data_IF_299451700649
#
_entry.id   IF_299451700649
#
_cell.length_a   1.000
_cell.length_b   1.000
_cell.length_c   1.000
_cell.angle_alpha   90.00
_cell.angle_beta   90.00
_cell.angle_gamma   90.00
#
_symmetry.space_group_name_H-M   'P 1'
#
loop_
_entity.id
_entity.type
_entity.pdbx_description
1 polymer ?
#
# COMPACT_ATOMS: atom_id res chain seq x y z
N UNK A 1 -3.68 -9.79 -18.28
CA UNK A 1 -4.31 -8.65 -17.65
C UNK A 1 -2.74 -8.58 -16.34
N UNK A 2 -2.52 -9.58 -16.14
CA UNK A 2 -1.12 -9.72 -14.79
C UNK A 2 -0.50 -9.11 -15.44
N UNK A 3 0.35 -9.35 -16.36
CA UNK A 3 1.83 -8.67 -17.04
C UNK A 3 1.73 -7.55 -17.46
N UNK A 4 -0.15 -6.78 -18.03
CA UNK A 4 0.38 -5.68 -18.10
C UNK A 4 0.27 -4.55 -16.51
N UNK A 5 -0.17 -4.71 -15.40
CA UNK A 5 -0.21 -4.82 -14.32
C UNK A 5 0.99 -4.72 -13.70
N UNK A 6 1.73 -5.73 -14.01
CA UNK A 6 3.28 -5.69 -13.56
C UNK A 6 3.84 -4.18 -14.35
N UNK A 7 3.74 -4.61 -16.11
CA UNK A 7 4.54 -3.56 -16.66
C UNK A 7 4.20 -1.93 -15.95
N UNK A 8 2.87 -1.71 -15.54
CA UNK A 8 2.22 -0.78 -14.96
C UNK A 8 3.05 -0.39 -13.72
N UNK A 9 3.04 -1.30 -12.38
CA UNK A 9 3.67 -1.43 -11.73
C UNK A 9 5.20 -1.15 -11.18
N UNK A 10 5.68 -1.55 -12.41
CA UNK A 10 7.74 -1.21 -12.64
C UNK A 10 7.61 0.21 -13.20
N UNK A 11 6.30 1.27 -14.14
CA UNK A 11 6.38 2.40 -13.88
C UNK A 11 6.17 3.27 -12.67
N UNK A 12 5.45 2.69 -11.71
CA UNK A 12 5.02 3.43 -10.86
C UNK A 12 6.23 3.29 -9.43
N UNK A 13 7.12 2.35 -9.60
CA UNK A 13 8.26 1.78 -9.18
C UNK A 13 9.19 2.95 -9.72
N UNK A 14 10.14 3.11 -10.81
CA UNK A 14 10.48 4.27 -11.48
C UNK A 14 9.95 5.62 -11.10
N UNK A 15 8.78 5.72 -10.93
CA UNK A 15 8.01 7.35 -10.38
C UNK A 15 9.20 7.63 -8.94
N UNK A 16 8.71 6.06 -8.37
CA UNK A 16 8.89 6.52 -6.72
C UNK A 16 10.86 6.51 -6.55
N UNK A 17 11.57 6.10 -7.86
CA UNK A 17 12.90 6.08 -7.25
C UNK A 17 13.83 7.41 -7.75
N UNK A 18 12.63 8.00 -8.73
CA UNK A 18 13.01 9.32 -9.36
C UNK A 18 13.04 10.33 -8.56
N UNK A 19 12.10 10.39 -7.49
CA UNK A 19 11.56 11.16 -6.51
C UNK A 19 11.99 10.99 -4.78
N UNK A 20 13.00 10.57 -4.59
CA UNK A 20 13.73 10.23 -3.43
C UNK A 20 12.96 11.36 -2.85
N UNK A 21 12.97 11.27 -0.52
CA UNK A 21 13.03 12.56 0.34
C UNK A 21 14.25 12.77 -0.07
N UNK A 22 14.61 14.00 0.33
CA UNK A 22 15.59 15.04 0.47
C UNK A 22 15.59 15.92 1.56
N UNK A 23 16.99 16.10 2.71
CA UNK A 23 16.45 17.26 3.49
C UNK A 23 16.41 18.64 2.68
N UNK A 24 15.52 18.96 3.50
CA UNK A 24 14.96 20.19 2.76
C UNK A 24 13.99 20.74 1.46
N UNK A 25 13.78 18.94 1.14
CA UNK A 25 12.59 18.78 -0.13
C UNK A 25 11.01 19.03 0.59
N UNK A 26 10.46 19.60 0.06
CA UNK A 26 8.65 19.69 -0.26
C UNK A 26 8.27 18.69 -0.03
N UNK A 27 8.41 17.46 -0.78
CA UNK A 27 7.57 16.30 -0.95
C UNK A 27 8.18 14.55 -0.96
N UNK A 28 7.80 13.89 -0.89
CA UNK A 28 8.62 12.87 -1.20
C UNK A 28 7.47 11.78 -2.63
N UNK A 29 8.57 10.79 -3.01
CA UNK A 29 7.20 9.42 -3.54
C UNK A 29 8.06 8.43 -3.01
N UNK A 30 6.62 7.38 -2.73
CA UNK A 30 6.88 6.25 -1.85
C UNK A 30 6.05 5.48 -2.98
N UNK A 31 6.01 4.09 -2.91
CA UNK A 31 5.89 2.75 -4.01
C UNK A 31 5.23 1.98 -2.86
N UNK A 32 4.11 1.72 -2.97
CA UNK A 32 3.53 0.82 -1.90
C UNK A 32 2.46 -0.30 -3.49
N UNK A 33 3.10 -1.47 -3.17
CA UNK A 33 2.77 -2.92 -3.76
C UNK A 33 1.01 -3.25 -3.28
N UNK A 34 0.54 -3.66 -4.05
CA UNK A 34 -1.19 -3.84 -3.48
C UNK A 34 -1.36 -5.46 -4.62
N UNK A 35 -0.24 -6.41 -3.86
CA UNK A 35 0.02 -8.01 -3.65
C UNK A 35 -1.06 -8.58 -3.14
N UNK A 36 -2.51 -8.20 -3.34
CA UNK A 36 -3.82 -8.95 -2.72
C UNK A 36 -4.39 -9.98 -3.13
N UNK A 37 -4.46 -10.79 -2.00
CA UNK A 37 -4.53 -12.42 -2.35
C UNK A 37 -6.61 -12.60 -2.60
N UNK A 38 -6.80 -11.95 -3.53
CA UNK A 38 -8.62 -11.84 -3.64
C UNK A 38 -9.25 -13.17 -2.97
N UNK A 39 -8.73 -14.46 -3.26
CA UNK A 39 -9.21 -16.00 -2.59
C UNK A 39 -9.69 -16.18 -1.44
N UNK A 40 -8.39 -14.99 -0.39
CA UNK A 40 -8.54 -14.68 0.82
C UNK A 40 -9.17 -13.90 1.15
N UNK A 41 -10.33 -12.71 0.71
CA UNK A 41 -11.50 -12.21 1.02
C UNK A 41 -12.52 -13.15 1.76
N UNK A 42 -13.59 -12.80 2.57
CA UNK A 42 -14.75 -13.11 2.66
C UNK A 42 -15.70 -12.48 1.64
N UNK A 43 -16.43 -13.03 1.20
CA UNK A 43 -17.61 -12.52 -0.27
C UNK A 43 -18.09 -11.09 0.04
N UNK A 44 -18.42 -11.10 0.85
CA UNK A 44 -19.05 -9.58 1.64
C UNK A 44 -17.61 -8.53 1.92
N UNK A 45 -16.54 -8.81 1.53
CA UNK A 45 -15.69 -7.77 1.42
C UNK A 45 -15.23 -7.38 -0.27
N UNK A 46 -16.56 -8.17 -1.11
CA UNK A 46 -16.75 -7.59 -2.52
C UNK A 46 -18.01 -6.73 -2.67
N UNK A 47 -18.53 -6.10 -3.02
CA UNK A 47 -19.79 -4.53 -3.52
C UNK A 47 -20.53 -5.98 -3.47
N UNK A 48 -21.77 -6.17 -3.27
CA UNK A 48 -22.66 -6.64 -3.46
C UNK A 48 -23.83 -6.11 -4.83
N UNK A 49 -23.17 -4.99 -5.37
CA UNK A 49 -24.20 -4.63 -6.71
C UNK A 49 -23.03 -4.69 -7.82
N UNK A 50 -21.83 -5.11 -7.83
CA UNK A 50 -21.17 -5.71 -9.45
C UNK A 50 -20.49 -6.67 -8.75
N UNK A 51 -20.27 -7.62 -7.40
CA UNK A 51 -19.06 -8.64 -7.09
C UNK A 51 -17.87 -7.93 -7.55
N UNK A 52 -17.46 -6.55 -7.83
CA UNK A 52 -15.84 -6.30 -8.20
C UNK A 52 -15.50 -5.44 -7.20
N UNK A 53 -15.76 -4.70 -7.44
CA UNK A 53 -15.06 -3.41 -6.05
C UNK A 53 -15.00 -3.45 -5.06
N UNK A 54 -14.37 -3.24 -4.28
CA UNK A 54 -14.60 -3.25 -2.68
C UNK A 54 -15.23 -3.24 -2.29
N UNK A 55 -16.17 -4.07 -1.25
CA UNK A 55 -16.99 -2.92 -0.50
C UNK A 55 -16.31 -2.33 0.75
N UNK A 56 -17.58 -1.51 1.77
CA UNK A 56 -16.81 -0.79 2.84
C UNK A 56 -16.29 -1.56 3.59
N UNK A 57 -16.34 -3.05 3.80
CA UNK A 57 -15.28 -3.47 4.83
C UNK A 57 -14.03 -3.76 3.98
N UNK A 58 -13.92 -4.11 2.49
CA UNK A 58 -12.59 -3.93 2.05
C UNK A 58 -12.54 -3.02 1.79
N UNK A 59 -13.23 -1.78 1.80
CA UNK A 59 -11.95 -0.24 1.85
C UNK A 59 -11.26 -0.17 3.03
N UNK A 60 -12.07 -0.52 3.79
CA UNK A 60 -11.89 -0.23 5.52
C UNK A 60 -10.60 -1.32 5.82
N UNK A 61 -10.26 -2.76 5.38
CA UNK A 61 -8.71 -3.33 5.35
C UNK A 61 -7.95 -3.06 4.05
N UNK A 62 -8.10 -2.06 3.12
CA UNK A 62 -7.51 -1.69 2.35
C UNK A 62 -6.86 -0.69 3.06
N UNK A 63 -7.46 0.11 3.27
CA UNK A 63 -7.11 1.27 3.72
C UNK A 63 -5.79 1.07 5.05
N UNK A 64 -6.10 0.23 5.71
CA UNK A 64 -5.49 -0.07 7.09
C UNK A 64 -4.39 -1.03 6.49
N UNK A 65 -4.15 -1.51 5.29
CA UNK A 65 -2.77 -2.33 5.15
C UNK A 65 -1.87 -1.01 4.21
N UNK A 66 -2.95 -0.22 3.56
CA UNK A 66 -1.50 0.48 2.97
C UNK A 66 -1.16 1.47 4.45
N UNK A 67 -1.95 2.08 4.85
CA UNK A 67 -1.41 2.47 6.51
C UNK A 67 -0.33 2.04 6.91
N UNK A 68 -0.29 0.71 7.28
CA UNK A 68 0.54 0.08 7.81
C UNK A 68 1.96 0.00 7.09
N UNK A 69 1.81 0.17 5.86
CA UNK A 69 3.09 -0.04 4.76
C UNK A 69 3.97 1.38 4.14
N UNK A 70 3.02 2.28 4.78
CA UNK A 70 3.01 3.54 4.15
C UNK A 70 4.85 4.32 4.71
N UNK A 71 5.05 3.18 5.94
CA UNK A 71 6.60 3.82 6.74
C UNK A 71 7.69 2.89 6.72
N UNK A 72 7.26 1.66 5.89
CA UNK A 72 8.38 0.64 5.49
C UNK A 72 8.82 0.52 4.17
N UNK A 73 10.50 0.62 4.13
CA UNK A 73 11.54 0.24 3.26
C UNK A 73 10.64 -0.92 2.75
N UNK A 74 11.02 -0.65 1.03
CA UNK A 74 10.64 -1.57 -0.12
C UNK A 74 10.83 -3.22 0.65
N UNK A 75 11.86 -3.31 1.15
CA UNK A 75 12.27 -4.90 1.51
C UNK A 75 11.33 -5.30 2.42
N UNK A 76 10.74 -4.39 3.19
CA UNK A 76 9.60 -4.95 4.66
C UNK A 76 8.19 -4.84 3.93
N UNK A 77 8.18 -4.70 2.89
CA UNK A 77 6.79 -4.36 2.57
C UNK A 77 6.20 -5.94 2.00
N UNK A 78 5.31 -6.43 2.10
CA UNK A 78 4.27 -7.47 2.02
C UNK A 78 4.55 -8.17 0.48
N UNK A 79 5.05 -9.37 0.12
CA UNK A 79 4.94 -9.96 -1.08
C UNK A 79 3.32 -10.00 -1.67
N UNK A 80 2.88 -10.82 -0.74
CA UNK A 80 1.67 -11.17 -0.74
C UNK A 80 0.65 -10.61 0.55
N UNK A 81 -0.57 -9.87 0.25
CA UNK A 81 -1.60 -9.41 1.34
C UNK A 81 -2.80 -10.36 1.56
N UNK A 82 -3.43 -10.84 2.27
CA UNK A 82 -4.38 -12.33 2.65
C UNK A 82 -5.07 -10.95 3.96
N UNK A 83 -6.65 -11.23 3.52
CA UNK A 83 -7.46 -10.63 4.40
C UNK A 83 -7.43 -11.10 5.90
N UNK A 84 -7.44 -9.58 6.65
CA UNK A 84 -7.21 -9.88 7.98
C UNK A 84 -8.73 -9.14 8.86
N UNK A 85 -9.33 -9.78 8.94
CA UNK A 85 -10.09 -8.57 10.13
C UNK A 85 -9.97 -8.08 11.55
N UNK A 86 -8.90 -8.84 12.08
CA UNK A 86 -8.34 -8.10 12.87
C UNK A 86 -6.97 -7.52 12.85
N UNK A 87 -7.25 -7.14 12.01
CA UNK A 87 -5.62 -6.29 11.33
C UNK A 87 -5.55 -4.65 11.85
N UNK A 88 -4.89 -4.43 12.68
CA UNK A 88 -4.61 -3.22 13.67
C UNK A 88 -3.57 -2.35 12.86
N UNK A 89 -4.39 -0.79 12.97
CA UNK A 89 -3.27 0.08 12.57
C UNK A 89 -1.93 0.30 13.74
N UNK A 90 -0.97 -0.02 12.75
CA UNK A 90 0.24 1.20 13.11
C UNK A 90 -0.03 2.24 13.29
N UNK A 91 0.59 2.74 14.73
CA UNK A 91 1.10 4.00 15.31
C UNK A 91 2.64 4.34 14.64
N UNK A 92 2.90 5.27 14.28
CA UNK A 92 4.25 5.66 13.55
C UNK A 92 4.68 6.00 15.33
N UNK A 93 5.98 6.02 15.09
CA UNK A 93 7.35 6.32 16.06
C UNK A 93 8.27 7.63 15.14
N UNK A 94 9.03 7.75 15.90
CA UNK A 94 10.14 8.80 15.41
C UNK A 94 11.15 8.07 14.04
N UNK A 95 11.28 7.02 14.36
CA UNK A 95 12.38 6.03 13.24
C UNK A 95 11.33 6.01 12.19
N UNK A 96 9.68 6.43 11.63
CA UNK A 96 8.77 5.72 11.00
C UNK A 96 9.06 7.73 9.89
N UNK A 97 9.52 8.58 10.45
CA UNK A 97 9.80 9.99 9.75
C UNK A 97 9.99 9.80 8.39
N UNK A 98 9.28 10.03 7.68
CA UNK A 98 9.66 10.40 6.05
C UNK A 98 10.65 11.36 5.65
N UNK A 99 12.04 11.12 5.03
CA UNK A 99 13.19 12.01 4.79
C UNK A 99 12.99 13.10 4.17
N UNK A 100 12.13 13.92 4.50
CA UNK A 100 12.03 15.23 3.83
C UNK A 100 12.34 16.60 4.57
N UNK A 101 12.76 16.55 5.81
CA UNK A 101 13.24 17.83 7.10
C UNK A 101 14.58 17.63 6.74
N UNK A 102 14.52 18.92 6.69
CA UNK A 102 16.19 19.33 6.99
C UNK A 102 16.65 18.81 8.68
N UNK A 103 17.85 18.09 8.77
CA UNK A 103 18.60 17.80 9.92
C UNK A 103 18.50 19.26 11.14
#
# INVERSE_FOLDING_TARGET
>A
MDSVSDGYNQQLQAIAAKYPGKPGGTFAVMYSPAPIDILSFPIDALSNLDCFHPSLKGHQWIAKTFWNQLFLGKSLKPSVMKFDSNLKIRCPTEDDRLPTTSA
#
